data_IF_848840595945
#
_entry.id   IF_848840595945
#
_cell.length_a   1.000
_cell.length_b   1.000
_cell.length_c   1.000
_cell.angle_alpha   90.00
_cell.angle_beta   90.00
_cell.angle_gamma   90.00
#
_symmetry.space_group_name_H-M   'P 1'
#
loop_
_entity.id
_entity.type
_entity.pdbx_description
1 polymer ?
#
# COMPACT_ATOMS: atom_id res chain seq x y z
N UNK A 1 25.42 -7.26 -6.22
CA UNK A 1 24.42 -8.00 -5.43
C UNK A 1 23.75 -8.64 -6.85
N UNK A 2 23.96 -10.12 -6.73
CA UNK A 2 23.19 -10.67 -7.52
C UNK A 2 21.97 -11.07 -7.79
N UNK A 3 20.97 -10.66 -8.50
CA UNK A 3 19.33 -10.64 -8.72
C UNK A 3 18.49 -12.05 -7.97
N UNK A 4 19.55 -13.22 -8.16
CA UNK A 4 18.62 -13.86 -6.99
C UNK A 4 18.56 -14.25 -6.27
N UNK A 5 19.49 -13.05 -5.07
CA UNK A 5 19.88 -13.23 -3.33
C UNK A 5 18.45 -12.12 -3.18
N UNK A 6 18.67 -11.11 -3.73
CA UNK A 6 17.76 -9.80 -3.77
C UNK A 6 16.02 -10.19 -3.62
N UNK A 7 15.70 -11.03 -4.84
CA UNK A 7 14.77 -11.50 -5.03
C UNK A 7 14.16 -12.52 -3.92
N UNK A 8 14.95 -13.14 -2.82
CA UNK A 8 14.72 -14.23 -1.89
C UNK A 8 14.84 -13.47 -1.04
N UNK A 9 15.40 -12.12 -0.71
CA UNK A 9 15.45 -11.63 0.39
C UNK A 9 14.20 -10.74 0.66
N UNK A 10 13.48 -10.05 -0.35
CA UNK A 10 12.66 -9.55 -1.05
C UNK A 10 11.32 -10.37 -0.30
N UNK A 11 10.90 -11.59 -0.86
CA UNK A 11 10.07 -12.65 -0.36
C UNK A 11 10.01 -12.90 1.05
N UNK A 12 11.01 -12.91 1.83
CA UNK A 12 11.59 -13.56 2.83
C UNK A 12 10.89 -12.64 4.06
N UNK A 13 11.32 -10.73 3.52
CA UNK A 13 11.35 -9.79 4.31
C UNK A 13 9.67 -9.41 4.13
N UNK A 14 8.57 -10.00 2.96
CA UNK A 14 7.29 -9.24 2.26
C UNK A 14 6.35 -10.41 3.21
N UNK A 15 7.07 -11.71 3.80
CA UNK A 15 6.42 -12.69 4.59
C UNK A 15 6.71 -12.73 5.85
N UNK A 16 7.77 -12.12 6.59
CA UNK A 16 8.06 -12.50 7.93
C UNK A 16 8.83 -11.74 7.95
N UNK A 17 9.31 -10.53 7.79
CA UNK A 17 10.29 -9.14 7.71
C UNK A 17 9.48 -8.65 9.37
N UNK A 18 9.98 -7.16 9.57
CA UNK A 18 9.05 -6.69 10.18
C UNK A 18 7.99 -5.63 10.34
N UNK A 19 7.87 -5.44 8.63
CA UNK A 19 6.72 -4.85 8.06
C UNK A 19 6.19 -5.81 7.25
N UNK A 20 5.58 -6.94 7.68
CA UNK A 20 4.99 -7.67 6.68
C UNK A 20 3.72 -7.56 5.58
N UNK A 21 3.95 -7.55 4.32
CA UNK A 21 2.95 -6.98 3.35
C UNK A 21 2.06 -8.34 2.67
N UNK A 22 2.83 -9.51 3.15
CA UNK A 22 1.79 -10.68 2.51
C UNK A 22 1.34 -11.13 3.32
N UNK A 23 0.35 -12.48 2.96
CA UNK A 23 -0.14 -13.50 3.74
C UNK A 23 0.16 -14.47 4.08
N UNK A 24 0.60 -14.41 5.55
CA UNK A 24 1.54 -16.09 5.36
C UNK A 24 0.88 -17.41 4.93
N UNK A 25 -0.52 -17.23 4.62
CA UNK A 25 -1.72 -18.65 4.28
C UNK A 25 -1.37 -18.84 2.86
N UNK A 26 -1.36 -17.39 2.71
CA UNK A 26 -1.10 -17.46 0.73
C UNK A 26 0.43 -17.83 -0.25
N UNK A 27 0.09 -18.77 -1.31
CA UNK A 27 1.36 -18.85 -2.18
C UNK A 27 1.92 -17.14 -2.12
N UNK A 28 3.45 -17.71 -2.82
CA UNK A 28 4.21 -16.24 -3.22
C UNK A 28 5.04 -16.81 -4.24
N UNK A 29 4.97 -16.11 -5.05
CA UNK A 29 6.07 -16.22 -6.45
C UNK A 29 6.78 -15.16 -6.49
N UNK A 30 7.97 -15.48 -7.04
CA UNK A 30 9.26 -14.28 -7.41
C UNK A 30 9.45 -14.78 -8.81
N UNK A 31 9.97 -13.36 -9.41
CA UNK A 31 10.29 -13.79 -10.90
C UNK A 31 11.10 -12.19 -11.10
N UNK A 32 11.60 -12.32 -11.82
CA UNK A 32 12.45 -11.45 -12.58
C UNK A 32 11.17 -11.11 -14.35
N UNK A 33 10.87 -9.92 -14.23
CA UNK A 33 9.65 -9.29 -15.30
C UNK A 33 9.97 -8.79 -15.77
N UNK A 34 10.54 -8.56 -17.03
CA UNK A 34 11.30 -7.33 -18.14
C UNK A 34 12.50 -6.66 -17.29
N UNK A 35 12.25 -6.37 -16.87
CA UNK A 35 13.64 -5.60 -15.71
C UNK A 35 13.51 -5.40 -14.09
N UNK A 36 12.49 -5.46 -13.99
CA UNK A 36 12.00 -5.42 -12.16
C UNK A 36 12.06 -7.18 -11.50
N UNK A 37 12.87 -7.04 -10.25
CA UNK A 37 11.86 -8.01 -9.76
C UNK A 37 10.58 -8.00 -8.86
N UNK A 38 10.12 -9.23 -9.16
CA UNK A 38 8.35 -9.01 -8.55
C UNK A 38 8.62 -10.42 -8.05
N UNK A 39 7.79 -9.85 -6.58
CA UNK A 39 7.06 -10.78 -5.87
C UNK A 39 5.67 -10.84 -5.66
N UNK A 40 5.10 -11.69 -5.59
CA UNK A 40 3.43 -11.70 -5.80
C UNK A 40 3.04 -12.93 -5.26
N UNK A 41 1.97 -12.77 -4.60
CA UNK A 41 0.75 -13.67 -4.03
C UNK A 41 -0.27 -13.39 -4.93
N UNK A 42 -0.39 -13.78 -6.31
CA UNK A 42 -1.57 -13.88 -7.08
C UNK A 42 -1.56 -15.13 -7.33
N UNK A 43 -3.42 -15.64 -6.63
CA UNK A 43 -4.27 -16.96 -6.29
C UNK A 43 -4.64 -17.04 -7.67
N UNK A 44 -5.13 -15.94 -8.57
CA UNK A 44 -5.92 -16.31 -9.99
C UNK A 44 -7.25 -15.72 -9.43
N UNK A 45 -7.55 -15.36 -8.50
CA UNK A 45 -8.92 -15.25 -8.06
C UNK A 45 -9.38 -14.08 -7.12
N UNK A 46 -8.42 -13.47 -6.98
CA UNK A 46 -8.23 -11.96 -6.22
C UNK A 46 -7.27 -11.11 -6.55
N UNK A 47 -6.94 -9.98 -6.49
CA UNK A 47 -6.28 -8.98 -6.47
C UNK A 47 -5.20 -9.21 -5.70
N UNK A 48 -4.12 -9.95 -5.42
CA UNK A 48 -3.00 -10.46 -4.41
C UNK A 48 -2.11 -9.55 -4.03
N UNK A 49 -1.41 -9.54 -3.10
CA UNK A 49 -0.52 -8.33 -2.57
C UNK A 49 0.61 -8.51 -3.62
N UNK A 50 1.35 -7.48 -4.14
CA UNK A 50 2.95 -7.61 -4.68
C UNK A 50 3.49 -6.48 -4.38
N UNK A 51 4.88 -6.53 -5.23
CA UNK A 51 5.88 -5.40 -4.68
C UNK A 51 7.00 -5.92 -6.05
N UNK A 52 6.93 -4.68 -6.45
CA UNK A 52 7.73 -4.13 -8.13
C UNK A 52 9.05 -3.84 -7.51
N UNK A 53 10.22 -3.86 -7.98
CA UNK A 53 11.68 -3.55 -7.51
C UNK A 53 12.08 -2.95 -8.85
N UNK A 54 12.46 -1.57 -9.83
CA UNK A 54 13.10 -2.07 -10.76
C UNK A 54 14.62 -1.00 -10.52
N UNK A 55 15.52 -1.21 -11.82
CA UNK A 55 16.86 -1.20 -10.91
C UNK A 55 17.51 0.35 -10.72
N UNK A 56 16.50 1.37 -10.84
CA UNK A 56 17.03 2.71 -10.57
C UNK A 56 16.32 3.12 -9.45
N UNK A 57 15.60 1.69 -8.73
CA UNK A 57 15.03 2.28 -7.13
C UNK A 57 13.22 2.57 -7.27
N UNK A 58 12.63 2.69 -8.20
CA UNK A 58 11.67 3.12 -8.29
C UNK A 58 10.88 1.31 -7.55
N UNK A 59 9.71 1.58 -6.89
CA UNK A 59 9.05 0.67 -6.10
C UNK A 59 7.74 0.73 -6.07
N UNK A 60 6.70 -0.03 -6.43
CA UNK A 60 5.40 -0.68 -6.30
C UNK A 60 5.03 -1.70 -5.46
N UNK A 61 4.21 -1.27 -4.91
CA UNK A 61 3.66 -2.03 -4.00
C UNK A 61 2.25 -2.00 -3.45
N UNK A 62 1.21 -3.15 -4.16
CA UNK A 62 -0.18 -3.33 -4.06
C UNK A 62 -0.26 -4.20 -3.07
N UNK A 63 -1.40 -3.67 -1.99
CA UNK A 63 -1.86 -4.30 -1.01
C UNK A 63 -3.49 -4.77 -1.39
N UNK A 64 -3.97 -5.86 -1.42
CA UNK A 64 -5.36 -5.99 -0.68
C UNK A 64 -6.22 -5.09 0.29
N UNK A 65 -6.85 -4.41 -0.03
CA UNK A 65 -7.56 -3.62 1.28
C UNK A 65 -8.92 -4.54 1.21
N UNK A 66 -8.85 -5.34 2.45
CA UNK A 66 -9.57 -5.81 2.86
C UNK A 66 -11.15 -6.05 2.80
N UNK A 67 -12.53 -6.73 2.24
CA UNK A 67 -13.39 -6.17 2.42
C UNK A 67 -13.57 -5.68 4.24
N UNK A 68 -14.60 -5.34 4.60
CA UNK A 68 -15.49 -5.35 5.66
C UNK A 68 -15.52 -7.01 5.79
N UNK A 69 -15.31 -7.16 7.28
CA UNK A 69 -15.05 -8.77 8.22
C UNK A 69 -16.89 -9.06 7.72
N UNK A 70 -16.67 -9.94 7.12
CA UNK A 70 -18.49 -10.94 6.82
C UNK A 70 -19.45 -10.31 7.89
N UNK A 71 -20.11 -9.30 6.85
CA UNK A 71 -21.83 -9.33 7.49
C UNK A 71 -22.35 -8.62 6.63
N UNK A 72 -23.81 -9.06 6.28
CA UNK A 72 -24.73 -8.14 5.65
C UNK A 72 -24.44 -6.54 5.58
N UNK A 73 -23.40 -5.94 5.15
CA UNK A 73 -23.43 -4.67 5.31
C UNK A 73 -22.99 -3.64 4.04
N UNK A 74 -23.20 -2.35 4.08
CA UNK A 74 -22.91 -1.70 2.86
C UNK A 74 -21.09 -1.47 2.76
N UNK A 75 -21.09 -2.09 1.19
CA UNK A 75 -19.27 -1.27 1.09
C UNK A 75 -18.52 -0.73 1.45
N UNK A 76 -17.85 -0.66 2.35
CA UNK A 76 -16.72 0.32 3.10
C UNK A 76 -15.15 0.55 3.30
N UNK A 77 -15.12 1.55 3.28
CA UNK A 77 -13.39 1.37 2.81
C UNK A 77 -12.68 2.15 4.45
N UNK A 78 -12.63 1.05 5.42
CA UNK A 78 -11.84 1.68 7.20
C UNK A 78 -10.38 2.29 7.17
N UNK A 79 -11.01 3.56 7.56
CA UNK A 79 -9.58 4.59 7.46
C UNK A 79 -8.22 3.79 8.15
N UNK A 80 -9.02 2.42 9.19
CA UNK A 80 -7.76 2.07 10.25
C UNK A 80 -7.21 0.97 9.27
N UNK A 81 -7.93 0.58 8.54
CA UNK A 81 -6.91 -0.62 7.75
C UNK A 81 -6.51 -0.25 6.76
N UNK A 82 -6.76 1.22 6.13
CA UNK A 82 -5.81 1.54 5.45
C UNK A 82 -4.50 2.33 5.57
N UNK A 83 -5.04 2.95 6.79
CA UNK A 83 -3.90 3.39 8.28
C UNK A 83 -2.78 1.82 7.76
N UNK A 84 -3.30 0.89 8.53
CA UNK A 84 -2.68 -0.47 8.60
C UNK A 84 -1.27 -0.79 7.78
N UNK A 85 -2.02 -0.81 6.39
CA UNK A 85 -1.83 -1.25 5.00
C UNK A 85 -0.47 -0.37 4.48
N UNK A 86 -0.83 0.69 4.72
CA UNK A 86 -0.12 2.36 4.25
C UNK A 86 1.16 2.41 5.84
N UNK A 87 1.16 1.57 6.88
CA UNK A 87 2.19 1.38 7.73
C UNK A 87 2.76 0.49 7.26
N UNK A 88 2.45 -0.68 6.94
CA UNK A 88 3.53 -2.18 6.57
C UNK A 88 4.11 -1.26 5.15
N UNK A 89 3.24 -0.46 4.05
CA UNK A 89 4.14 -0.26 3.14
C UNK A 89 5.03 0.42 3.30
N UNK A 90 4.95 1.27 4.05
CA UNK A 90 5.71 2.49 4.41
C UNK A 90 7.15 1.99 4.63
N UNK A 91 6.92 0.68 5.83
CA UNK A 91 8.14 0.32 6.56
C UNK A 91 8.89 -0.86 5.70
N UNK A 92 7.71 -1.27 5.16
CA UNK A 92 8.88 -2.18 3.76
C UNK A 92 9.46 -1.47 2.75
N UNK A 93 8.83 -0.34 2.48
CA UNK A 93 9.92 0.60 1.38
C UNK A 93 11.12 0.87 2.04
N UNK A 94 11.23 1.29 3.65
CA UNK A 94 12.12 1.68 4.26
C UNK A 94 13.14 1.00 3.92
N UNK A 95 12.63 -0.33 4.61
CA UNK A 95 13.58 -1.68 4.32
C UNK A 95 14.43 -2.07 3.03
N UNK A 96 13.60 -2.07 1.76
CA UNK A 96 13.73 -2.47 0.72
C UNK A 96 14.91 -0.99 0.44
N UNK A 97 14.45 0.18 0.29
CA UNK A 97 15.64 0.92 0.31
C UNK A 97 17.17 0.70 1.06
N UNK A 98 16.93 0.59 1.98
CA UNK A 98 18.11 0.33 2.63
C UNK A 98 18.87 -0.82 2.32
N UNK A 99 18.16 -1.40 1.65
CA UNK A 99 18.85 -2.75 1.39
C UNK A 99 19.98 -2.74 0.16
N UNK A 100 18.95 -2.14 -1.11
CA UNK A 100 19.47 -1.99 -2.22
C UNK A 100 20.29 -0.49 -2.30
N UNK A 101 20.34 0.43 -1.60
CA UNK A 101 21.28 1.52 -1.74
C UNK A 101 21.74 1.74 -0.37
N UNK A 102 22.30 1.17 0.49
CA UNK A 102 23.01 1.02 1.61
C UNK A 102 24.19 2.27 1.97
N UNK A 103 24.44 2.92 0.65
CA UNK A 103 25.05 4.13 0.75
C UNK A 103 24.44 5.51 1.04
N UNK A 104 22.91 5.30 1.03
CA UNK A 104 22.22 6.92 0.32
C UNK A 104 21.99 7.45 -0.61
N UNK A 105 22.65 6.89 -2.18
CA UNK A 105 22.97 7.87 -3.42
C UNK A 105 21.50 8.42 -3.78
N UNK A 106 20.55 7.21 -3.05
CA UNK A 106 18.66 7.70 -3.48
C UNK A 106 18.21 8.57 -1.72
N UNK A 107 18.30 9.86 -2.21
CA UNK A 107 18.41 10.86 -1.03
C UNK A 107 16.89 11.75 -0.97
N UNK A 108 16.50 11.43 -2.17
CA UNK A 108 14.99 12.05 -2.53
C UNK A 108 13.82 10.79 -2.61
N UNK A 109 12.83 11.08 -2.33
CA UNK A 109 11.57 10.37 -3.29
C UNK A 109 10.63 10.92 -3.33
N UNK A 110 9.27 10.34 -4.38
CA UNK A 110 8.34 10.59 -4.38
C UNK A 110 7.47 9.71 -3.97
N UNK A 111 6.79 9.49 -2.85
CA UNK A 111 5.67 8.81 -2.19
C UNK A 111 4.60 9.14 -3.09
N UNK A 112 4.02 8.16 -3.48
CA UNK A 112 2.55 8.67 -4.16
C UNK A 112 1.68 7.16 -3.72
N UNK A 113 0.28 7.54 -3.71
CA UNK A 113 -0.46 6.86 -3.01
C UNK A 113 -2.22 6.65 -3.76
N UNK A 114 -2.66 5.83 -4.20
CA UNK A 114 -3.97 5.75 -4.64
C UNK A 114 -4.50 4.12 -4.29
N UNK A 115 -6.12 4.84 -3.87
CA UNK A 115 -6.63 3.35 -3.82
C UNK A 115 -7.34 2.77 -5.44
N UNK A 116 -7.23 1.76 -5.97
CA UNK A 116 -7.81 1.21 -7.30
C UNK A 116 -8.58 0.58 -6.90
N UNK A 117 -9.48 0.18 -8.00
CA UNK A 117 -10.92 -0.83 -7.80
C UNK A 117 -12.11 -0.06 -7.99
N UNK A 118 -13.11 -1.00 -8.45
CA UNK A 118 -14.93 -0.75 -8.60
C UNK A 118 -15.54 -0.80 -7.69
N UNK A 119 -14.87 -0.46 -5.92
CA UNK A 119 -15.29 -0.69 -4.95
C UNK A 119 -16.01 1.22 -4.49
N UNK A 120 -17.27 1.04 -5.19
CA UNK A 120 -18.35 2.18 -4.61
C UNK A 120 -18.17 1.87 -3.21
N UNK A 121 -18.16 2.57 -1.95
CA UNK A 121 -18.21 2.63 -0.83
C UNK A 121 -17.70 3.78 0.00
N UNK A 122 -18.83 3.64 1.27
CA UNK A 122 -18.28 4.85 2.00
C UNK A 122 -16.85 4.58 2.98
N UNK A 123 -16.60 6.00 3.01
CA UNK A 123 -14.94 5.88 3.73
C UNK A 123 -15.77 6.60 5.19
N UNK A 124 -14.89 5.73 6.05
CA UNK A 124 -15.43 5.39 7.79
C UNK A 124 -14.71 5.33 8.22
N UNK A 125 -14.27 5.39 9.81
CA UNK A 125 -13.30 5.01 10.92
C UNK A 125 -14.27 3.73 11.06
N UNK A 126 -13.90 2.88 12.05
CA UNK A 126 -14.00 1.70 12.92
C UNK A 126 -15.52 2.06 13.49
N UNK A 127 -14.90 2.51 13.98
CA UNK A 127 -15.92 3.32 15.62
C UNK A 127 -17.57 3.56 14.83
N UNK A 128 -17.15 4.62 13.82
CA UNK A 128 -18.71 5.18 12.88
C UNK A 128 -19.68 3.95 11.91
N UNK A 129 -18.63 2.90 11.83
CA UNK A 129 -18.96 1.57 10.84
C UNK A 129 -19.94 1.23 12.03
N UNK A 130 -19.02 0.49 13.29
CA UNK A 130 -19.80 0.36 13.90
C UNK A 130 -20.91 0.36 14.88
N UNK A 131 -21.11 1.54 14.90
CA UNK A 131 -21.72 2.22 15.25
C UNK A 131 -23.73 2.54 14.68
N UNK A 132 -23.34 2.33 13.42
CA UNK A 132 -24.38 2.25 12.15
C UNK A 132 -23.81 1.53 10.90
N UNK A 133 -23.84 -0.01 10.81
CA UNK A 133 -23.59 -0.76 9.18
C UNK A 133 -23.94 -0.28 8.26
N UNK A 134 -25.37 -0.15 8.40
CA UNK A 134 -26.26 -0.02 7.10
C UNK A 134 -26.76 0.94 6.54
N UNK A 135 -26.20 2.14 7.10
CA UNK A 135 -26.26 3.88 7.07
C UNK A 135 -25.41 4.25 5.98
N UNK A 136 -25.31 5.04 4.91
CA UNK A 136 -24.35 5.88 4.71
C UNK A 136 -25.23 6.42 3.26
N UNK A 137 -24.56 7.55 2.94
CA UNK A 137 -24.13 8.29 1.49
C UNK A 137 -22.82 7.60 0.71
N UNK A 138 -23.54 7.13 -0.47
CA UNK A 138 -21.92 6.78 -1.24
C UNK A 138 -22.13 7.80 -2.23
N UNK A 139 -20.43 8.04 -2.55
CA UNK A 139 -19.92 9.17 -3.51
C UNK A 139 -21.08 8.46 -4.97
N UNK A 140 -21.61 9.41 -5.82
CA UNK A 140 -22.43 8.96 -6.95
C UNK A 140 -21.38 8.56 -8.09
N UNK A 141 -20.09 8.78 -8.00
CA UNK A 141 -19.39 8.22 -9.48
C UNK A 141 -18.43 6.85 -8.45
N UNK A 142 -18.59 5.90 -9.68
CA UNK A 142 -18.04 4.88 -9.11
C UNK A 142 -17.19 5.24 -10.26
N UNK A 143 -15.29 5.01 -10.15
CA UNK A 143 -14.11 5.00 -11.00
C UNK A 143 -13.45 6.03 -11.53
N UNK A 144 -13.72 7.32 -10.58
CA UNK A 144 -13.07 8.33 -11.00
C UNK A 144 -11.81 8.83 -9.75
N UNK A 145 -11.90 7.51 -8.78
CA UNK A 145 -10.81 7.95 -7.61
C UNK A 145 -9.38 7.06 -7.72
N UNK A 146 -8.78 7.01 -9.00
CA UNK A 146 -7.58 6.02 -9.20
C UNK A 146 -6.39 6.63 -9.35
N UNK A 147 -6.23 8.49 -9.58
CA UNK A 147 -5.32 9.20 -9.45
C UNK A 147 -4.72 9.54 -7.83
N UNK A 148 -3.48 9.04 -8.32
CA UNK A 148 -2.66 9.29 -7.12
C UNK A 148 -2.38 10.51 -6.21
N UNK A 149 -2.64 10.69 -4.98
CA UNK A 149 -2.37 11.37 -3.81
C UNK A 149 -0.96 11.80 -3.43
N UNK A 150 -0.27 12.78 -3.59
CA UNK A 150 0.87 13.14 -3.12
C UNK A 150 0.94 14.17 -1.90
N UNK A 151 2.04 13.95 -1.13
CA UNK A 151 2.22 15.01 0.03
C UNK A 151 3.03 16.36 -0.99
N UNK A 152 2.71 17.25 -0.15
CA UNK A 152 2.94 18.69 -0.22
C UNK A 152 4.20 19.54 0.87
N UNK A 153 5.21 19.08 0.08
CA UNK A 153 5.66 18.77 -1.18
C UNK A 153 5.52 17.57 -1.93
N UNK A 154 5.86 17.46 -2.96
CA UNK A 154 5.84 15.78 -3.11
C UNK A 154 7.42 14.82 -3.04
N UNK A 155 8.22 15.69 -3.60
CA UNK A 155 9.71 15.15 -3.40
C UNK A 155 9.90 15.69 -1.86
N UNK A 156 10.33 14.31 -1.30
CA UNK A 156 10.80 14.10 0.24
C UNK A 156 11.96 13.70 0.36
N UNK A 157 12.29 14.07 1.88
CA UNK A 157 14.08 12.86 2.14
C UNK A 157 13.54 11.82 2.16
N UNK A 158 14.58 11.06 2.14
CA UNK A 158 14.19 9.17 1.57
C UNK A 158 14.05 9.20 3.52
N UNK A 159 14.39 9.74 4.05
CA UNK A 159 14.29 9.14 5.75
C UNK A 159 12.81 9.44 6.16
N UNK A 160 12.39 10.12 5.67
CA UNK A 160 10.70 10.42 5.73
C UNK A 160 9.82 8.93 6.39
N UNK A 161 10.10 8.29 5.42
CA UNK A 161 9.79 6.72 5.66
C UNK A 161 10.41 5.91 6.95
N UNK A 162 11.05 6.37 7.72
CA UNK A 162 11.86 6.02 8.93
C UNK A 162 11.76 6.84 10.18
N UNK A 163 11.67 8.11 9.99
CA UNK A 163 11.57 8.94 11.09
C UNK A 163 10.56 9.59 11.52
N UNK A 164 9.82 9.76 10.22
CA UNK A 164 8.70 10.68 10.32
C UNK A 164 7.18 9.79 9.64
N UNK A 165 7.32 8.28 9.70
CA UNK A 165 7.06 7.51 8.87
C UNK A 165 5.29 7.60 9.57
N UNK A 166 5.02 7.76 10.79
CA UNK A 166 3.96 7.96 11.08
C UNK A 166 3.12 9.27 10.70
N UNK A 167 3.22 10.35 10.54
CA UNK A 167 3.08 11.74 9.79
C UNK A 167 2.99 11.28 8.63
N UNK A 168 3.79 11.11 7.54
CA UNK A 168 3.51 10.46 6.51
C UNK A 168 2.63 9.35 5.88
N UNK A 169 1.87 8.38 7.24
CA UNK A 169 0.62 7.67 6.97
C UNK A 169 -0.45 8.61 7.18
N UNK A 170 -0.10 9.76 8.27
CA UNK A 170 -1.68 10.42 8.73
C UNK A 170 -1.82 11.48 8.03
N UNK A 171 -0.94 11.90 6.48
CA UNK A 171 -1.26 13.08 6.20
C UNK A 171 -1.85 12.45 4.36
N UNK A 172 -1.27 10.82 4.33
CA UNK A 172 -1.69 10.36 3.55
C UNK A 172 -3.18 10.03 3.61
N UNK A 173 -3.43 8.88 5.10
CA UNK A 173 -5.25 8.78 5.39
C UNK A 173 -5.69 10.27 4.79
N UNK A 174 -5.51 11.24 5.33
CA UNK A 174 -5.84 12.35 4.69
C UNK A 174 -6.21 12.94 3.48
N UNK A 175 -5.45 12.76 2.76
CA UNK A 175 -5.61 13.26 1.70
C UNK A 175 -6.15 12.03 0.98
N UNK A 176 -5.86 10.34 1.06
CA UNK A 176 -6.77 9.86 0.39
C UNK A 176 -8.22 9.63 0.42
N UNK A 177 -8.59 10.55 1.84
CA UNK A 177 -10.58 10.44 2.64
C UNK A 177 -10.61 11.59 1.84
N UNK A 178 -9.93 12.64 1.43
CA UNK A 178 -10.57 13.79 0.46
C UNK A 178 -10.60 13.43 -0.88
N UNK A 179 -9.92 12.51 -1.33
CA UNK A 179 -9.69 12.35 -2.65
C UNK A 179 -11.01 11.48 -2.83
N UNK A 180 -11.26 10.92 -1.89
CA UNK A 180 -12.52 9.46 -1.76
C UNK A 180 -14.49 10.08 -1.80
N UNK A 181 -13.83 11.55 -0.95
CA UNK A 181 -15.07 12.21 -0.67
C UNK A 181 -15.19 13.61 -2.19
N UNK A 182 -14.21 13.92 -2.97
CA UNK A 182 -14.13 14.38 -3.80
C UNK A 182 -15.07 13.99 -5.39
N UNK A 183 -16.32 14.93 -5.29
CA UNK A 183 -17.36 14.70 -6.30
C UNK A 183 -16.71 14.99 -8.17
#
# INVERSE_FOLDING_TARGET
>A
MEAPSLIAEMQQSALFGAHPIFDRAAGSRSRLESEALVVDQDDGHRSGASVRLWPNGDLLISLPVPPPARGMGLPVVLEEDIASKLASAVGYAAWLLSRIDPTERITHIVPAVRLSGDGGGAWRTRAEHDASPNSGQFPWRHGEHEEPVFLAPAHQVRQVLSIDARRVIEDFVVLLRRRWNQD
#
